data_IF_432181949732
#
_entry.id   IF_432181949732
#
_cell.length_a   1.000
_cell.length_b   1.000
_cell.length_c   1.000
_cell.angle_alpha   90.00
_cell.angle_beta   90.00
_cell.angle_gamma   90.00
#
_symmetry.space_group_name_H-M   'P 1'
#
loop_
_entity.id
_entity.type
_entity.pdbx_description
1 polymer ?
#
# COMPACT_ATOMS: atom_id res chain seq x y z
N UNK A 1 50.42 45.97 52.93
CA UNK A 1 50.17 45.14 52.40
C UNK A 1 48.47 45.19 51.86
N UNK A 2 48.75 46.02 50.91
CA UNK A 2 47.44 46.18 50.44
C UNK A 2 47.09 44.92 49.38
N UNK A 3 46.25 44.36 48.44
CA UNK A 3 46.00 43.12 48.01
C UNK A 3 45.93 44.06 46.28
N UNK A 4 45.57 43.57 45.41
CA UNK A 4 45.52 44.36 44.02
C UNK A 4 43.97 43.74 43.90
N UNK A 5 43.65 44.99 42.92
CA UNK A 5 41.91 44.80 42.27
C UNK A 5 42.21 44.19 40.96
N UNK A 6 41.48 42.96 41.10
CA UNK A 6 41.07 42.26 39.65
C UNK A 6 40.27 42.81 38.33
N UNK A 7 39.97 43.93 38.10
CA UNK A 7 39.27 44.17 37.08
C UNK A 7 39.96 45.54 36.12
N UNK A 8 40.15 44.21 35.34
CA UNK A 8 40.71 44.88 33.95
C UNK A 8 40.45 44.01 32.75
N UNK A 9 38.96 44.13 32.54
CA UNK A 9 38.22 43.69 31.47
C UNK A 9 38.90 44.21 30.10
N UNK A 10 39.73 43.76 29.68
CA UNK A 10 40.30 44.22 28.31
C UNK A 10 39.02 44.06 27.07
N UNK A 11 38.29 45.37 26.73
CA UNK A 11 37.44 45.03 25.17
C UNK A 11 38.23 45.10 24.62
N UNK A 12 37.76 43.22 23.86
CA UNK A 12 38.78 43.37 21.94
C UNK A 12 37.62 43.78 21.46
N UNK A 13 38.17 44.79 20.34
CA UNK A 13 37.25 45.52 19.45
C UNK A 13 36.64 43.95 18.32
N UNK A 14 35.87 44.57 18.33
CA UNK A 14 34.83 44.19 17.05
C UNK A 14 35.27 42.81 16.38
N UNK A 15 35.02 41.62 16.56
CA UNK A 15 34.39 40.52 15.35
C UNK A 15 33.46 41.08 15.43
N UNK A 16 33.33 41.54 13.84
CA UNK A 16 32.14 41.81 12.82
C UNK A 16 31.80 40.02 11.94
N UNK A 17 30.71 39.55 12.83
CA UNK A 17 31.08 38.46 11.86
C UNK A 17 29.92 38.19 10.66
N UNK A 18 30.79 38.11 9.86
CA UNK A 18 30.01 37.90 8.21
C UNK A 18 29.06 37.32 8.53
N UNK A 19 28.23 37.88 7.49
CA UNK A 19 26.53 37.86 7.20
C UNK A 19 26.97 36.01 6.97
N UNK A 20 26.48 34.87 7.39
CA UNK A 20 26.49 33.29 7.24
C UNK A 20 25.21 33.21 5.66
N UNK A 21 25.72 32.25 5.20
CA UNK A 21 25.36 32.04 3.69
C UNK A 21 23.70 32.04 3.34
N UNK A 22 23.19 33.27 3.22
CA UNK A 22 21.48 33.08 3.12
C UNK A 22 21.17 31.95 3.17
N UNK A 23 20.44 30.91 3.70
CA UNK A 23 19.98 30.03 2.83
C UNK A 23 19.28 30.40 2.25
N UNK A 24 19.16 29.95 0.84
CA UNK A 24 18.56 30.00 -0.12
C UNK A 24 17.16 29.81 0.34
N UNK A 25 16.40 30.79 -0.34
CA UNK A 25 14.46 30.48 0.10
C UNK A 25 14.01 29.46 -0.28
N UNK A 26 13.58 28.21 0.62
CA UNK A 26 13.51 27.31 -0.02
C UNK A 26 11.86 27.81 -0.83
N UNK A 27 11.78 26.92 -1.80
CA UNK A 27 10.71 27.51 -2.80
C UNK A 27 9.29 26.77 -2.04
N UNK A 28 8.33 28.15 -1.28
CA UNK A 28 7.05 28.25 -0.67
C UNK A 28 6.51 27.62 -2.16
N UNK A 29 5.86 26.22 -1.25
CA UNK A 29 5.10 25.79 -2.32
C UNK A 29 3.57 26.30 -2.41
N UNK A 30 3.31 27.11 -3.45
CA UNK A 30 2.05 27.76 -3.85
C UNK A 30 1.27 27.08 -3.33
N UNK A 31 -0.17 27.01 -2.22
CA UNK A 31 -0.91 26.27 -2.37
C UNK A 31 -2.20 26.43 -3.50
N UNK A 32 -2.12 25.58 -4.14
CA UNK A 32 -2.93 25.62 -5.38
C UNK A 32 -2.25 25.51 -6.83
N UNK A 33 -1.26 24.79 -6.85
CA UNK A 33 -0.28 23.83 -8.07
C UNK A 33 -1.14 23.56 -8.71
N UNK A 34 -1.75 23.54 -9.87
CA UNK A 34 -2.62 22.73 -10.70
C UNK A 34 -1.75 21.14 -11.04
N UNK A 35 -2.42 20.22 -10.12
CA UNK A 35 -1.51 18.81 -10.29
C UNK A 35 -1.37 18.51 -11.80
N UNK A 36 -0.06 18.59 -12.51
CA UNK A 36 0.11 18.00 -13.48
C UNK A 36 -0.65 16.98 -14.70
N UNK A 37 -1.08 16.76 -15.69
CA UNK A 37 -1.83 16.09 -16.34
C UNK A 37 -1.50 14.61 -15.98
N UNK A 38 0.00 14.52 -16.48
CA UNK A 38 0.75 12.96 -16.07
C UNK A 38 0.47 12.80 -14.48
N UNK A 39 0.63 13.39 -13.47
CA UNK A 39 0.24 13.07 -12.43
C UNK A 39 -0.88 12.64 -11.82
N UNK A 40 -2.39 13.34 -12.89
CA UNK A 40 -3.44 12.56 -12.83
C UNK A 40 -3.67 11.14 -13.55
N UNK A 41 -2.72 11.14 -14.88
CA UNK A 41 -2.34 9.47 -15.85
C UNK A 41 -1.90 8.55 -14.58
N UNK A 42 -0.63 9.01 -14.12
CA UNK A 42 -0.03 8.23 -13.49
C UNK A 42 -0.74 7.85 -11.80
N UNK A 43 -1.43 8.38 -11.40
CA UNK A 43 -2.59 8.30 -10.19
C UNK A 43 -3.74 7.45 -10.65
N UNK A 44 -4.37 7.75 -12.57
CA UNK A 44 -5.30 6.58 -12.88
C UNK A 44 -4.66 4.88 -12.86
N UNK A 45 -3.51 5.53 -13.60
CA UNK A 45 -2.47 3.91 -13.80
C UNK A 45 -2.36 3.14 -13.04
N UNK A 46 -1.85 4.07 -11.58
CA UNK A 46 -1.25 3.59 -10.09
C UNK A 46 -2.94 2.72 -9.80
N UNK A 47 -4.47 2.89 -10.20
CA UNK A 47 -5.53 2.29 -9.89
C UNK A 47 -5.99 1.03 -10.90
N UNK A 48 -5.54 1.17 -12.04
CA UNK A 48 -6.12 0.38 -13.40
C UNK A 48 -5.27 -0.54 -13.16
N UNK A 49 -3.68 -0.25 -13.22
CA UNK A 49 -2.70 -1.32 -13.34
C UNK A 49 -2.90 -2.83 -12.36
N UNK A 50 -2.82 -2.32 -11.24
CA UNK A 50 -3.48 -3.64 -10.07
C UNK A 50 -4.57 -4.23 -10.44
N UNK A 51 -5.96 -3.57 -10.90
CA UNK A 51 -6.91 -3.67 -10.78
C UNK A 51 -6.99 -4.91 -12.01
N UNK A 52 -6.19 -4.64 -13.20
CA UNK A 52 -6.30 -5.63 -13.87
C UNK A 52 -5.43 -7.00 -13.78
N UNK A 53 -4.35 -6.64 -12.72
CA UNK A 53 -3.52 -7.20 -12.52
C UNK A 53 -4.37 -8.27 -11.69
N UNK A 54 -4.72 -8.04 -10.57
CA UNK A 54 -5.51 -9.20 -9.78
C UNK A 54 -6.79 -9.88 -10.76
N UNK A 55 -7.54 -9.21 -11.68
CA UNK A 55 -8.12 -9.80 -12.90
C UNK A 55 -7.72 -10.97 -13.43
N UNK A 56 -6.48 -10.54 -13.84
CA UNK A 56 -5.54 -11.31 -14.45
C UNK A 56 -5.31 -12.79 -13.97
N UNK A 57 -4.84 -12.31 -12.71
CA UNK A 57 -4.34 -13.33 -11.80
C UNK A 57 -5.63 -14.49 -11.53
N UNK A 58 -6.89 -14.04 -11.27
CA UNK A 58 -8.24 -14.87 -11.74
C UNK A 58 -8.19 -15.66 -13.45
N UNK A 59 -7.77 -15.72 -13.95
CA UNK A 59 -7.49 -16.60 -15.34
C UNK A 59 -6.40 -17.97 -14.80
N UNK A 60 -5.61 -17.81 -13.79
CA UNK A 60 -4.92 -18.90 -13.79
C UNK A 60 -5.17 -19.85 -12.53
N UNK A 61 -6.20 -19.25 -11.74
CA UNK A 61 -6.43 -20.36 -10.53
C UNK A 61 -6.99 -21.42 -10.62
N UNK A 62 -7.49 -21.47 -11.96
CA UNK A 62 -7.52 -22.92 -12.04
C UNK A 62 -6.34 -24.08 -12.65
N UNK A 63 -5.39 -23.54 -12.38
CA UNK A 63 -4.08 -24.19 -12.73
C UNK A 63 -3.23 -24.33 -11.70
N UNK A 64 -3.07 -23.47 -10.91
CA UNK A 64 -2.32 -23.29 -9.44
C UNK A 64 -3.06 -22.89 -8.24
N UNK A 65 -2.58 -23.35 -7.13
CA UNK A 65 -3.33 -22.58 -5.85
C UNK A 65 -3.15 -20.87 -6.11
N UNK A 66 -3.76 -20.68 -5.15
CA UNK A 66 -3.92 -19.13 -4.42
C UNK A 66 -2.12 -18.89 -3.79
N UNK A 67 -1.96 -20.01 -3.21
CA UNK A 67 -0.67 -19.32 -2.67
C UNK A 67 0.33 -19.54 -3.34
N UNK A 68 0.22 -20.99 -4.45
CA UNK A 68 1.24 -20.88 -5.44
C UNK A 68 1.46 -19.78 -6.56
N UNK A 69 0.40 -19.27 -6.61
CA UNK A 69 0.29 -17.75 -7.53
C UNK A 69 0.64 -16.57 -6.61
N UNK A 70 0.58 -16.65 -5.24
CA UNK A 70 1.29 -15.78 -4.80
C UNK A 70 2.84 -15.30 -4.53
N UNK A 71 3.32 -16.49 -4.32
CA UNK A 71 4.40 -16.20 -3.75
C UNK A 71 5.52 -16.39 -5.66
N UNK A 72 4.86 -17.01 -6.66
CA UNK A 72 4.76 -16.83 -7.82
C UNK A 72 5.33 -15.50 -8.43
N UNK A 73 4.28 -14.81 -8.23
CA UNK A 73 4.53 -13.27 -8.39
C UNK A 73 5.64 -12.28 -7.96
N UNK A 74 5.73 -12.89 -6.81
CA UNK A 74 6.86 -11.66 -6.05
C UNK A 74 8.20 -12.37 -6.28
N UNK A 75 8.42 -13.23 -7.44
CA UNK A 75 9.43 -13.67 -8.03
C UNK A 75 10.23 -12.39 -9.31
N UNK A 76 9.60 -12.71 -10.15
CA UNK A 76 9.35 -11.53 -11.55
C UNK A 76 9.35 -10.11 -10.64
N UNK A 77 8.90 -9.73 -9.44
CA UNK A 77 9.29 -8.46 -9.21
C UNK A 77 10.21 -8.38 -8.33
N UNK A 78 10.30 -9.16 -7.74
CA UNK A 78 11.87 -8.84 -7.48
C UNK A 78 13.20 -8.58 -8.20
N UNK A 79 12.90 -9.30 -9.07
CA UNK A 79 13.89 -9.47 -10.06
C UNK A 79 14.57 -7.85 -10.88
N UNK A 80 13.25 -7.41 -10.90
CA UNK A 80 12.66 -6.33 -11.53
C UNK A 80 13.58 -5.27 -10.36
N UNK A 81 12.79 -4.90 -9.40
CA UNK A 81 13.17 -4.08 -8.41
C UNK A 81 14.48 -4.09 -7.78
N UNK A 82 14.91 -6.06 -7.56
CA UNK A 82 16.26 -5.77 -7.59
C UNK A 82 17.46 -4.74 -8.51
N UNK A 83 17.31 -5.39 -9.53
CA UNK A 83 18.10 -4.83 -10.89
C UNK A 83 17.98 -3.07 -10.95
N UNK A 84 16.92 -2.90 -11.16
CA UNK A 84 16.31 -1.30 -11.03
C UNK A 84 17.07 -0.45 -9.63
N UNK A 85 16.92 -1.02 -8.95
CA UNK A 85 17.01 -0.38 -7.19
C UNK A 85 18.75 -0.75 -6.80
N UNK A 86 18.86 -1.50 -7.32
CA UNK A 86 20.37 -1.76 -6.85
C UNK A 86 20.75 -2.32 -5.37
N UNK A 87 19.75 -2.84 -4.51
CA UNK A 87 19.83 -2.50 -3.27
C UNK A 87 21.31 -3.02 -2.35
N UNK A 88 22.29 -3.60 -3.01
CA UNK A 88 23.49 -3.74 -2.51
C UNK A 88 24.64 -2.41 -2.88
N UNK A 89 24.20 -1.11 -3.74
CA UNK A 89 24.67 -0.10 -3.19
C UNK A 89 24.11 0.53 -2.20
N UNK A 90 22.87 0.31 -1.20
CA UNK A 90 22.53 0.61 -0.36
C UNK A 90 22.95 -0.25 1.22
N UNK A 91 23.38 0.63 2.06
CA UNK A 91 23.39 -0.40 3.69
C UNK A 91 22.54 -0.39 4.10
N UNK A 92 21.22 -1.16 3.53
CA UNK A 92 20.00 -1.78 4.24
C UNK A 92 20.41 -1.96 5.71
N UNK A 93 21.77 -2.90 6.35
CA UNK A 93 21.94 -2.88 7.33
C UNK A 93 20.70 -4.18 8.33
N UNK A 94 20.99 -4.75 9.33
CA UNK A 94 20.15 -5.34 10.06
C UNK A 94 18.24 -4.84 10.01
N UNK A 95 18.19 -3.01 10.22
CA UNK A 95 17.14 -2.96 10.20
C UNK A 95 16.03 -3.48 9.35
N UNK A 96 16.78 -2.81 8.29
CA UNK A 96 16.24 -2.54 6.56
C UNK A 96 16.12 -4.17 6.48
N UNK A 97 17.01 -4.78 6.57
CA UNK A 97 16.90 -6.30 6.18
C UNK A 97 15.46 -6.85 6.70
N UNK A 98 15.20 -6.63 8.16
CA UNK A 98 13.93 -6.93 9.45
C UNK A 98 12.97 -6.75 8.26
N UNK A 99 12.78 -5.06 7.68
CA UNK A 99 11.60 -4.20 7.41
C UNK A 99 11.64 -5.55 6.17
N UNK A 100 12.65 -5.53 5.25
CA UNK A 100 12.32 -6.23 4.22
C UNK A 100 12.07 -7.54 4.39
N UNK A 101 11.98 -8.40 5.59
CA UNK A 101 11.77 -9.81 5.52
C UNK A 101 9.97 -9.34 5.74
N UNK A 102 9.35 -8.83 6.57
CA UNK A 102 8.13 -7.99 7.01
C UNK A 102 7.28 -8.09 5.73
N UNK A 103 7.90 -6.82 5.10
CA UNK A 103 7.10 -6.01 3.99
C UNK A 103 6.85 -7.77 2.86
N UNK A 104 7.91 -8.35 2.55
CA UNK A 104 7.94 -9.79 1.86
C UNK A 104 6.75 -10.57 2.08
N UNK A 105 6.86 -10.99 3.89
CA UNK A 105 5.83 -11.56 4.13
C UNK A 105 4.15 -10.89 4.07
N UNK A 106 4.18 -9.97 4.09
CA UNK A 106 3.36 -9.07 3.87
C UNK A 106 2.49 -9.09 2.87
N UNK A 107 2.99 -9.15 1.87
CA UNK A 107 2.96 -9.16 0.27
C UNK A 107 2.78 -10.61 0.12
N UNK A 108 3.01 -11.26 0.11
CA UNK A 108 3.20 -12.72 0.12
C UNK A 108 1.52 -12.93 1.02
N UNK A 109 1.56 -12.94 1.74
CA UNK A 109 -0.31 -13.07 2.30
C UNK A 109 -0.89 -12.60 2.00
N UNK A 110 -1.15 -11.21 1.83
CA UNK A 110 -1.88 -10.77 1.14
C UNK A 110 -2.26 -11.10 -0.44
N UNK A 111 -1.48 -11.30 -1.21
CA UNK A 111 -1.39 -12.03 -2.54
C UNK A 111 -2.12 -13.35 -2.06
N UNK A 112 -1.62 -14.32 -1.11
CA UNK A 112 -2.57 -15.27 -1.03
C UNK A 112 -4.27 -15.83 -0.59
N UNK A 113 -4.25 -14.38 0.32
CA UNK A 113 -5.41 -13.95 0.61
C UNK A 113 -6.29 -13.53 -0.15
N UNK A 114 -5.74 -12.54 -1.38
CA UNK A 114 -6.66 -12.36 -2.27
C UNK A 114 -7.09 -12.81 -3.32
N UNK A 115 -6.05 -13.49 -3.56
CA UNK A 115 -6.53 -14.60 -4.60
C UNK A 115 -7.29 -16.40 -4.27
N UNK A 116 -7.43 -16.58 -3.03
CA UNK A 116 -7.81 -16.98 -2.14
C UNK A 116 -9.92 -16.73 -2.54
N UNK A 117 -9.84 -15.18 -2.27
CA UNK A 117 -11.26 -14.23 -2.20
C UNK A 117 -11.39 -14.60 -3.94
N UNK A 118 -11.09 -13.82 -4.68
CA UNK A 118 -11.41 -14.13 -6.17
C UNK A 118 -11.61 -15.10 -6.82
N UNK A 119 -11.72 -16.39 -6.04
CA UNK A 119 -11.79 -17.90 -6.51
C UNK A 119 -13.04 -17.74 -6.68
N UNK A 120 -14.10 -17.24 -5.33
CA UNK A 120 -15.20 -17.23 -5.56
C UNK A 120 -16.18 -15.98 -5.28
N UNK A 121 -15.42 -15.04 -5.48
CA UNK A 121 -15.95 -13.44 -5.44
C UNK A 121 -15.92 -12.78 -6.50
N UNK A 122 -16.89 -12.20 -6.98
CA UNK A 122 -16.46 -11.51 -8.14
C UNK A 122 -15.27 -10.57 -7.42
N UNK A 123 -14.00 -9.70 -8.40
CA UNK A 123 -12.76 -9.61 -8.14
C UNK A 123 -13.09 -7.39 -7.53
N UNK A 124 -14.06 -6.85 -7.81
CA UNK A 124 -14.53 -5.97 -7.31
C UNK A 124 -15.00 -6.03 -6.01
N UNK A 125 -15.88 -7.05 -5.68
CA UNK A 125 -16.59 -7.30 -4.24
C UNK A 125 -15.11 -7.23 -3.44
N UNK A 126 -13.83 -8.46 -4.33
CA UNK A 126 -13.30 -8.87 -2.70
C UNK A 126 -12.28 -7.87 -2.65
N UNK A 127 -12.08 -7.03 -3.39
CA UNK A 127 -11.10 -5.84 -3.48
C UNK A 127 -11.76 -4.43 -2.81
N UNK A 128 -13.00 -4.58 -3.12
CA UNK A 128 -14.29 -3.34 -1.75
C UNK A 128 -14.06 -4.03 -0.59
N UNK A 129 -14.60 -5.62 0.02
CA UNK A 129 -14.36 -6.07 0.94
C UNK A 129 -13.00 -5.61 1.90
N UNK A 130 -11.71 -6.28 0.93
CA UNK A 130 -10.01 -6.18 1.94
C UNK A 130 -9.82 -3.76 2.06
N UNK A 131 -10.66 -3.53 1.16
CA UNK A 131 -10.45 -2.03 1.34
C UNK A 131 -11.39 -1.41 2.72
N UNK A 132 -12.53 -2.17 3.25
CA UNK A 132 -13.10 -1.80 4.01
C UNK A 132 -12.23 -1.80 5.37
N UNK A 133 -10.99 -2.81 5.43
CA UNK A 133 -10.30 -2.42 7.22
C UNK A 133 -9.40 -1.34 6.92
N UNK A 134 -8.99 -0.30 5.82
CA UNK A 134 -8.43 0.60 6.08
C UNK A 134 -9.62 1.93 6.50
N UNK A 135 -11.04 1.39 6.75
CA UNK A 135 -11.57 2.28 7.10
C UNK A 135 -12.07 2.61 8.58
N UNK A 136 -11.46 1.09 9.46
CA UNK A 136 -11.64 1.25 11.11
C UNK A 136 -10.42 2.00 10.97
N UNK A 137 -9.38 1.76 10.74
CA UNK A 137 -8.49 3.25 11.13
C UNK A 137 -8.83 4.68 10.95
N UNK A 138 -9.61 5.12 9.88
CA UNK A 138 -10.34 6.23 9.68
C UNK A 138 -11.46 6.34 10.75
N UNK A 139 -11.77 5.25 11.61
CA UNK A 139 -12.86 4.94 12.55
C UNK A 139 -12.07 5.67 14.17
N UNK A 140 -10.73 5.27 14.28
CA UNK A 140 -10.14 5.30 15.57
C UNK A 140 -9.90 7.07 14.98
N UNK A 141 -9.21 7.52 14.24
CA UNK A 141 -8.76 8.66 13.97
C UNK A 141 -9.54 9.91 13.26
N UNK A 142 -10.50 9.85 12.81
CA UNK A 142 -11.53 10.33 12.30
C UNK A 142 -12.71 11.21 13.11
N UNK A 143 -13.01 12.38 12.92
CA UNK A 143 -13.62 13.59 13.89
C UNK A 143 -15.00 13.50 13.56
N UNK A 144 -15.87 13.55 13.77
CA UNK A 144 -17.51 14.07 13.47
C UNK A 144 -18.35 12.47 13.25
N UNK A 145 -19.37 13.10 12.87
CA UNK A 145 -20.38 11.92 12.74
C UNK A 145 -20.30 11.26 11.12
N UNK A 146 -19.32 11.69 10.06
CA UNK A 146 -19.15 11.43 8.96
C UNK A 146 -18.48 10.10 9.23
N UNK A 147 -17.75 9.37 10.43
CA UNK A 147 -17.23 8.44 10.33
C UNK A 147 -17.93 7.11 10.77
N UNK A 148 -19.32 7.69 11.39
CA UNK A 148 -20.28 6.54 11.57
C UNK A 148 -21.39 6.47 10.35
N UNK A 149 -21.32 7.62 9.64
CA UNK A 149 -22.22 7.48 8.18
C UNK A 149 -21.53 6.23 7.01
N UNK A 150 -20.12 6.15 7.45
CA UNK A 150 -19.11 5.57 6.27
C UNK A 150 -19.20 3.74 6.67
N UNK A 151 -19.24 3.82 7.80
CA UNK A 151 -19.44 2.49 8.79
C UNK A 151 -20.51 2.05 8.44
N UNK A 152 -21.90 2.97 8.68
CA UNK A 152 -22.94 2.26 8.01
C UNK A 152 -22.78 1.53 7.01
N UNK A 153 -22.44 2.75 6.16
CA UNK A 153 -22.80 2.23 3.91
C UNK A 153 -21.58 1.41 4.17
N UNK A 154 -20.58 0.83 5.00
CA UNK A 154 -19.69 -0.25 4.73
C UNK A 154 -20.01 -1.60 5.33
N UNK A 155 -20.91 -1.28 6.25
CA UNK A 155 -21.54 -2.72 7.14
C UNK A 155 -22.70 -2.81 6.40
N UNK A 156 -23.50 -2.40 5.88
CA UNK A 156 -24.59 -2.30 4.44
C UNK A 156 -24.12 -2.89 3.20
N UNK A 157 -23.17 -2.42 2.89
CA UNK A 157 -22.61 -3.12 1.76
C UNK A 157 -22.17 -4.33 1.85
N UNK A 158 -21.21 -4.52 3.27
CA UNK A 158 -20.90 -5.76 3.79
C UNK A 158 -22.60 -7.26 3.40
N UNK A 159 -23.05 -6.58 3.99
CA UNK A 159 -24.45 -7.38 4.38
C UNK A 159 -25.00 -7.59 2.60
N UNK A 160 -25.31 -6.62 2.23
CA UNK A 160 -25.50 -6.78 0.31
C UNK A 160 -24.76 -8.38 0.19
N UNK A 161 -23.32 -8.26 0.15
CA UNK A 161 -22.66 -9.63 -0.06
C UNK A 161 -22.95 -10.43 0.16
N UNK A 162 -22.91 -10.21 2.01
CA UNK A 162 -23.25 -11.62 2.42
C UNK A 162 -24.63 -12.18 2.34
N UNK A 163 -25.68 -11.38 1.92
CA UNK A 163 -27.14 -12.25 1.44
C UNK A 163 -27.47 -13.08 0.40
N UNK A 164 -26.40 -13.03 -0.30
CA UNK A 164 -26.12 -14.08 -1.49
C UNK A 164 -25.37 -15.47 -1.29
N UNK A 165 -24.67 -15.16 0.18
CA UNK A 165 -23.80 -16.10 0.92
C UNK A 165 -24.54 -17.41 1.62
N UNK A 166 -26.10 -17.96 1.34
CA UNK A 166 -26.47 -18.49 1.52
C UNK A 166 -25.56 -19.82 2.57
N UNK A 167 -25.48 -19.98 3.69
CA UNK A 167 -24.26 -21.15 4.71
C UNK A 167 -25.31 -22.25 4.53
N UNK A 168 -26.36 -22.73 4.49
CA UNK A 168 -26.88 -23.98 3.71
C UNK A 168 -26.39 -24.35 2.47
N UNK A 169 -25.17 -23.71 1.38
CA UNK A 169 -25.05 -24.44 0.56
C UNK A 169 -23.27 -24.55 0.24
N UNK A 170 -22.83 -25.34 -0.45
CA UNK A 170 -21.76 -25.45 -0.12
C UNK A 170 -20.90 -24.31 -1.10
N UNK A 171 -21.87 -23.82 -2.05
CA UNK A 171 -21.24 -22.64 -2.73
C UNK A 171 -21.15 -21.31 -2.02
N UNK A 172 -22.15 -21.08 -0.84
CA UNK A 172 -22.23 -20.16 0.19
C UNK A 172 -21.50 -20.08 1.13
N UNK A 173 -20.45 -21.86 1.78
CA UNK A 173 -19.62 -21.55 2.70
C UNK A 173 -19.04 -21.16 2.18
N UNK A 174 -18.47 -21.55 0.88
CA UNK A 174 -17.35 -21.36 -0.08
C UNK A 174 -16.76 -19.75 -0.30
N UNK A 175 -18.12 -18.70 -0.41
CA UNK A 175 -18.41 -17.40 -0.61
C UNK A 175 -18.05 -16.70 0.55
N UNK A 176 -18.68 -17.48 1.60
CA UNK A 176 -18.38 -16.88 2.79
C UNK A 176 -16.67 -16.50 3.57
N UNK A 177 -15.97 -18.03 3.39
CA UNK A 177 -14.52 -18.48 3.24
C UNK A 177 -13.84 -16.96 2.73
N UNK A 178 -14.26 -17.39 1.37
CA UNK A 178 -13.10 -15.71 0.52
C UNK A 178 -13.70 -14.50 0.61
N UNK A 179 -15.32 -14.35 1.77
CA UNK A 179 -14.76 -13.07 2.41
C UNK A 179 -13.96 -12.61 3.66
N UNK A 180 -14.25 -13.68 4.36
CA UNK A 180 -12.99 -13.73 5.24
C UNK A 180 -11.92 -13.55 4.88
N UNK A 181 -11.57 -14.20 3.87
CA UNK A 181 -10.07 -13.99 3.40
C UNK A 181 -9.71 -12.78 2.49
N UNK A 182 -10.41 -11.99 1.76
CA UNK A 182 -10.86 -10.73 1.46
C UNK A 182 -10.12 -9.52 2.69
N UNK A 183 -10.89 -9.95 3.72
CA UNK A 183 -10.99 -9.34 4.97
C UNK A 183 -9.20 -9.36 5.24
N UNK A 184 -8.81 -10.76 5.70
CA UNK A 184 -7.43 -10.77 6.05
C UNK A 184 -6.63 -10.27 5.19
N UNK A 185 -6.90 -10.18 3.43
CA UNK A 185 -5.80 -9.47 2.73
C UNK A 185 -6.22 -7.93 3.09
N UNK A 186 -7.29 -7.35 3.51
CA UNK A 186 -7.44 -5.99 3.68
C UNK A 186 -6.73 -5.79 5.31
N UNK A 187 -6.62 -6.63 6.20
CA UNK A 187 -5.71 -6.41 7.10
C UNK A 187 -4.04 -6.39 7.02
N UNK A 188 -3.22 -7.14 5.99
CA UNK A 188 -2.30 -7.40 5.36
C UNK A 188 -1.76 -6.04 4.49
N UNK A 189 -2.73 -5.65 3.24
CA UNK A 189 -2.33 -4.67 3.01
C UNK A 189 -2.07 -3.13 4.02
N UNK A 190 -3.06 -3.23 4.79
CA UNK A 190 -2.89 -1.82 6.37
C UNK A 190 -1.46 -1.97 6.68
N UNK A 191 -1.21 -3.52 7.29
CA UNK A 191 0.18 -3.72 7.83
C UNK A 191 1.10 -2.99 6.52
N UNK A 192 1.28 -3.68 5.15
CA UNK A 192 1.69 -3.26 4.21
C UNK A 192 2.14 -1.01 4.42
N UNK A 193 1.01 -0.77 4.27
CA UNK A 193 0.87 0.37 4.44
C UNK A 193 1.67 1.43 6.04
N UNK A 194 1.57 0.84 6.74
CA UNK A 194 2.21 1.20 8.35
C UNK A 194 3.75 0.97 7.91
N UNK A 195 4.06 -0.02 7.08
CA UNK A 195 5.44 -0.56 6.86
C UNK A 195 6.47 0.20 5.80
N UNK A 196 5.38 1.07 4.98
CA UNK A 196 5.71 2.04 4.00
C UNK A 196 6.11 3.01 4.56
N UNK A 197 5.45 3.44 5.82
CA UNK A 197 5.41 4.91 6.40
C UNK A 197 6.99 4.51 7.65
N UNK A 198 6.84 3.69 8.12
CA UNK A 198 8.50 3.48 8.40
C UNK A 198 9.98 3.35 7.82
N UNK A 199 9.22 2.97 6.28
CA UNK A 199 10.47 2.87 5.73
C UNK A 199 10.45 4.24 5.29
N UNK A 200 9.91 5.34 4.93
CA UNK A 200 9.74 6.47 4.29
C UNK A 200 10.82 7.36 5.50
N UNK A 201 10.65 7.09 6.93
CA UNK A 201 11.38 7.90 8.21
C UNK A 201 12.26 7.47 7.90
N UNK A 202 12.58 5.98 8.04
CA UNK A 202 14.25 5.63 8.28
C UNK A 202 14.69 5.92 7.06
N UNK A 203 14.42 6.55 6.15
CA UNK A 203 15.29 7.40 4.75
C UNK A 203 15.45 5.91 4.09
N UNK A 204 14.86 4.43 3.78
CA UNK A 204 15.04 3.62 2.87
C UNK A 204 14.47 3.69 1.52
N UNK A 205 15.18 3.13 0.63
CA UNK A 205 14.28 3.62 -0.65
C UNK A 205 13.39 2.13 -0.54
N UNK A 206 12.42 2.19 -0.86
CA UNK A 206 11.16 1.21 -0.45
C UNK A 206 11.33 -0.18 -1.75
N UNK A 207 11.82 0.87 -3.22
CA UNK A 207 12.14 -0.51 -4.13
C UNK A 207 13.13 -1.13 -4.15
N UNK A 208 14.35 -1.21 -2.92
CA UNK A 208 15.04 -1.89 -2.79
C UNK A 208 15.04 -2.76 -1.50
N UNK A 209 14.17 -2.48 -0.54
CA UNK A 209 13.52 -3.19 0.46
C UNK A 209 12.55 -4.03 0.07
N UNK A 210 11.21 -3.61 -0.82
CA UNK A 210 9.89 -4.66 -1.40
C UNK A 210 11.47 -5.83 -1.95
N UNK A 211 12.33 -5.24 -3.38
CA UNK A 211 13.12 -6.00 -3.94
C UNK A 211 13.63 -7.24 -2.94
N UNK A 212 14.38 -6.86 -2.33
CA UNK A 212 14.81 -7.78 -1.17
C UNK A 212 13.74 -8.53 -0.46
N UNK A 213 13.00 -8.02 0.28
CA UNK A 213 11.88 -8.58 0.78
C UNK A 213 10.63 -9.82 -0.02
N UNK A 214 10.63 -9.52 -1.10
CA UNK A 214 10.26 -10.09 -2.33
C UNK A 214 10.85 -11.68 -2.76
N UNK A 215 12.09 -11.54 -2.75
CA UNK A 215 13.18 -13.02 -3.02
C UNK A 215 12.67 -13.85 -1.37
N UNK A 216 13.36 -12.88 -0.56
CA UNK A 216 12.88 -14.18 1.02
C UNK A 216 11.50 -14.41 1.01
N UNK A 217 10.61 -13.46 0.92
CA UNK A 217 9.48 -14.03 0.65
C UNK A 217 9.03 -15.32 -0.43
N UNK A 218 9.16 -15.30 -1.76
CA UNK A 218 9.29 -16.16 -2.41
C UNK A 218 10.13 -17.68 -2.48
N UNK A 219 11.08 -17.22 -1.89
CA UNK A 219 12.47 -18.61 -1.51
C UNK A 219 11.79 -19.23 -0.08
N UNK A 220 10.87 -18.23 0.60
CA UNK A 220 10.61 -19.30 2.29
C UNK A 220 9.05 -19.70 1.78
N UNK A 221 8.61 -19.35 1.37
CA UNK A 221 6.63 -19.52 0.79
C UNK A 221 6.90 -20.36 -0.07
N UNK A 222 7.70 -20.10 -1.10
CA UNK A 222 7.91 -21.04 -2.83
C UNK A 222 8.54 -22.39 -2.27
N UNK A 223 9.32 -22.24 -1.18
CA UNK A 223 10.13 -23.93 -1.15
C UNK A 223 9.43 -24.65 -0.06
N UNK A 224 8.19 -24.38 0.90
CA UNK A 224 7.12 -24.58 1.79
C UNK A 224 6.32 -25.14 0.85
N UNK A 225 5.69 -24.23 -0.14
CA UNK A 225 4.59 -24.82 -1.22
C UNK A 225 4.74 -25.68 -1.87
N UNK A 226 5.79 -25.25 -2.94
CA UNK A 226 6.72 -26.53 -3.57
C UNK A 226 6.69 -28.03 -3.00
N UNK A 227 6.83 -28.26 -1.24
CA UNK A 227 7.16 -29.48 -1.18
C UNK A 227 5.64 -29.93 -0.53
N UNK A 228 4.34 -29.04 -0.30
CA UNK A 228 2.91 -29.33 -0.46
C UNK A 228 2.17 -29.97 -1.56
N UNK A 229 1.95 -28.85 -2.28
CA UNK A 229 1.56 -28.73 -3.67
C UNK A 229 2.46 -29.17 -5.10
N UNK A 230 3.51 -29.41 -4.70
CA UNK A 230 4.29 -29.73 -5.98
C UNK A 230 4.63 -27.84 -6.91
N UNK A 231 5.40 -28.19 -7.91
CA UNK A 231 5.72 -26.99 -8.59
C UNK A 231 4.52 -27.34 -9.87
N UNK A 232 3.77 -26.30 -9.95
CA UNK A 232 2.94 -26.89 -11.53
C UNK A 232 3.29 -26.38 -12.47
N UNK A 233 2.79 -27.01 -13.52
CA UNK A 233 2.95 -27.22 -14.90
C UNK A 233 3.51 -26.09 -15.50
N UNK A 234 4.57 -25.38 -15.29
CA UNK A 234 5.01 -24.16 -16.33
C UNK A 234 5.03 -24.34 -17.73
N UNK A 235 3.96 -23.66 -18.21
CA UNK A 235 4.09 -23.81 -19.80
C UNK A 235 3.97 -21.92 -20.26
N UNK A 236 4.00 -21.87 -21.30
CA UNK A 236 4.56 -20.38 -21.65
C UNK A 236 3.28 -19.08 -21.20
N UNK A 237 1.71 -19.89 -21.64
CA UNK A 237 0.88 -18.74 -21.15
C UNK A 237 0.66 -18.47 -19.42
N UNK A 238 1.16 -19.51 -18.58
CA UNK A 238 1.30 -19.66 -17.22
C UNK A 238 2.13 -18.48 -17.06
N UNK A 239 3.44 -18.23 -17.57
CA UNK A 239 4.30 -18.12 -17.38
C UNK A 239 4.54 -16.44 -17.75
N UNK A 240 3.56 -16.23 -18.69
CA UNK A 240 3.47 -14.86 -19.32
C UNK A 240 2.54 -14.37 -18.35
N UNK A 241 1.43 -14.73 -18.02
CA UNK A 241 0.60 -14.49 -16.90
C UNK A 241 1.43 -13.97 -15.69
N UNK A 242 2.25 -14.71 -15.01
CA UNK A 242 2.67 -14.53 -14.04
C UNK A 242 3.70 -13.37 -14.13
N UNK A 243 4.37 -13.09 -15.03
CA UNK A 243 5.50 -11.82 -15.75
C UNK A 243 4.23 -10.91 -15.78
N UNK A 244 3.17 -10.82 -16.11
CA UNK A 244 2.42 -10.02 -16.52
C UNK A 244 1.94 -9.38 -14.79
N UNK A 245 1.05 -9.96 -14.08
CA UNK A 245 0.30 -9.96 -13.03
C UNK A 245 1.21 -9.13 -11.94
N UNK A 246 2.58 -9.75 -12.06
CA UNK A 246 3.64 -9.61 -11.42
C UNK A 246 4.35 -7.80 -11.51
N UNK A 247 4.10 -7.52 -12.64
CA UNK A 247 4.31 -6.41 -13.34
C UNK A 247 3.10 -5.28 -12.90
N UNK A 248 1.88 -5.60 -13.24
CA UNK A 248 0.91 -4.84 -12.50
C UNK A 248 0.53 -4.56 -11.01
N UNK A 249 0.65 -5.62 -10.75
CA UNK A 249 0.38 -5.68 -8.78
C UNK A 249 1.80 -5.08 -8.13
N UNK A 250 2.91 -4.76 -8.29
CA UNK A 250 4.23 -4.47 -7.92
C UNK A 250 4.87 -3.92 -8.65
N UNK A 251 5.74 -3.98 -9.48
CA UNK A 251 6.22 -3.13 -10.46
C UNK A 251 5.52 -1.79 -10.83
N UNK A 252 4.56 -1.47 -11.51
CA UNK A 252 3.79 -0.41 -11.77
C UNK A 252 3.80 0.72 -10.77
N UNK A 253 3.20 0.11 -9.43
CA UNK A 253 2.46 0.99 -8.11
C UNK A 253 4.05 1.44 -7.59
N UNK A 254 4.91 0.83 -7.82
CA UNK A 254 6.17 1.27 -7.15
C UNK A 254 6.96 2.20 -7.80
N UNK A 255 6.86 2.17 -9.02
CA UNK A 255 7.72 2.82 -10.75
C UNK A 255 6.25 4.33 -10.12
N UNK A 256 5.06 4.08 -10.26
CA UNK A 256 4.37 5.63 -10.73
C UNK A 256 4.20 6.06 -9.46
N UNK A 257 4.39 5.75 -8.47
CA UNK A 257 4.68 6.12 -7.02
C UNK A 257 5.71 7.17 -7.05
N UNK A 258 6.52 6.73 -7.49
CA UNK A 258 7.86 8.31 -7.72
C UNK A 258 7.55 9.12 -8.21
N UNK A 259 6.34 9.54 -9.27
CA UNK A 259 6.07 10.17 -9.92
C UNK A 259 4.85 11.18 -8.94
N UNK A 260 4.28 10.50 -8.34
CA UNK A 260 3.12 11.14 -7.46
C UNK A 260 3.33 11.51 -6.23
N UNK A 261 4.03 10.96 -5.59
CA UNK A 261 4.69 11.34 -4.42
C UNK A 261 5.70 12.94 -4.15
N UNK A 262 6.01 12.82 -4.98
CA UNK A 262 6.40 13.99 -5.66
C UNK A 262 5.78 15.47 -5.73
N UNK A 263 4.20 15.07 -6.37
CA UNK A 263 3.51 16.03 -7.00
C UNK A 263 2.10 16.05 -6.72
N UNK A 264 1.46 14.74 -5.87
CA UNK A 264 0.44 14.78 -5.03
C UNK A 264 0.30 14.36 -3.89
N UNK A 265 -0.71 15.56 -2.95
CA UNK A 265 -0.67 15.35 -1.76
C UNK A 265 -1.78 13.92 -1.48
N UNK A 266 -1.85 13.65 -0.02
CA UNK A 266 -2.28 12.20 0.07
C UNK A 266 -3.62 12.15 -0.22
N UNK A 267 -4.22 13.52 -0.09
CA UNK A 267 -5.88 12.94 -0.17
C UNK A 267 -6.35 13.02 -1.51
N UNK A 268 -5.41 13.55 -2.64
CA UNK A 268 -5.23 13.63 -4.06
C UNK A 268 -5.74 11.66 -4.40
N UNK A 269 -4.43 11.47 -3.87
CA UNK A 269 -3.93 9.93 -3.91
C UNK A 269 -5.51 9.25 -3.61
N UNK A 270 -5.60 9.48 -1.83
CA UNK A 270 -6.64 8.46 -1.34
C UNK A 270 -8.40 9.16 -2.17
N UNK A 271 -8.53 9.74 -2.91
CA UNK A 271 -9.66 10.08 -4.06
C UNK A 271 -9.33 9.01 -5.19
N UNK A 272 -8.52 8.83 -5.62
CA UNK A 272 -7.97 8.12 -6.88
C UNK A 272 -8.59 6.69 -6.58
N UNK A 273 -7.57 6.17 -5.02
CA UNK A 273 -8.09 4.81 -4.66
C UNK A 273 -9.39 4.27 -4.52
N UNK A 274 -9.89 5.20 -4.37
CA UNK A 274 -11.78 5.04 -3.86
C UNK A 274 -12.41 4.11 -5.01
N UNK A 275 -11.68 4.84 -6.06
CA UNK A 275 -12.46 3.71 -7.71
C UNK A 275 -12.00 2.47 -7.68
N UNK A 276 -10.71 2.30 -6.89
CA UNK A 276 -10.15 0.83 -7.14
C UNK A 276 -11.14 -0.32 -7.13
N UNK A 277 -12.60 -0.23 -6.29
CA UNK A 277 -12.84 -1.86 -6.33
C UNK A 277 -13.67 -1.07 -8.01
N UNK A 278 -14.46 -0.15 -8.00
CA UNK A 278 -15.02 -0.18 -9.19
C UNK A 278 -14.65 -0.43 -10.82
N UNK A 279 -13.06 -0.09 -10.75
CA UNK A 279 -12.30 -0.28 -11.68
C UNK A 279 -11.66 -1.89 -11.83
N UNK A 280 -11.54 -2.57 -10.51
CA UNK A 280 -11.45 -4.33 -10.58
C UNK A 280 -12.81 -4.74 -10.62
N UNK A 281 -13.65 -4.17 -10.68
CA UNK A 281 -14.81 -5.21 -10.98
C UNK A 281 -15.24 -4.99 -12.27
N UNK A 282 -15.12 -3.81 -13.20
CA UNK A 282 -15.15 -3.79 -14.93
C UNK A 282 -13.57 -5.00 -15.13
N UNK A 283 -12.19 -4.43 -14.96
CA UNK A 283 -11.27 -5.97 -15.19
C UNK A 283 -11.89 -7.34 -14.96
N UNK A 284 -12.45 -7.34 -13.94
CA UNK A 284 -13.87 -8.82 -13.77
C UNK A 284 -14.32 -9.48 -14.61
N UNK A 285 -15.27 -8.06 -14.66
CA UNK A 285 -16.48 -8.62 -16.20
C UNK A 285 -15.58 -8.49 -17.56
N UNK A 286 -14.50 -8.18 -18.19
CA UNK A 286 -13.66 -7.93 -19.17
C UNK A 286 -13.03 -9.38 -19.48
N UNK A 287 -12.22 -9.91 -18.12
CA UNK A 287 -10.87 -10.82 -18.08
C UNK A 287 -11.51 -11.65 -18.27
N UNK A 288 -12.62 -12.11 -16.99
CA UNK A 288 -13.08 -13.26 -16.38
C UNK A 288 -14.55 -13.70 -16.71
N UNK A 289 -15.06 -12.73 -17.57
CA UNK A 289 -16.60 -12.58 -17.81
C UNK A 289 -17.81 -12.72 -16.81
N UNK A 290 -16.90 -12.37 -15.40
CA UNK A 290 -17.96 -12.52 -14.51
C UNK A 290 -18.96 -11.03 -14.39
N UNK A 291 -20.45 -11.82 -14.10
CA UNK A 291 -21.75 -11.18 -13.98
C UNK A 291 -22.06 -10.58 -12.96
N UNK A 292 -21.65 -9.58 -12.54
CA UNK A 292 -22.46 -9.19 -11.21
C UNK A 292 -23.96 -8.85 -10.85
N UNK A 293 -24.36 -9.33 -10.18
CA UNK A 293 -25.38 -8.91 -9.51
C UNK A 293 -25.57 -7.36 -9.23
N UNK A 294 -27.33 -7.50 -8.90
CA UNK A 294 -27.27 -6.19 -8.75
C UNK A 294 -26.66 -6.15 -7.02
N UNK A 295 -27.00 -7.03 -6.48
CA UNK A 295 -26.76 -6.68 -4.74
C UNK A 295 -25.17 -6.38 -4.86
N UNK A 296 -24.24 -7.04 -5.94
CA UNK A 296 -22.71 -7.08 -5.99
C UNK A 296 -22.87 -5.45 -6.37
N UNK A 297 -23.45 -4.58 -6.93
CA UNK A 297 -23.34 -3.59 -7.23
C UNK A 297 -23.81 -2.47 -6.51
N UNK A 298 -24.62 -3.08 -5.93
CA UNK A 298 -25.24 -2.07 -4.60
C UNK A 298 -24.61 -2.05 -3.20
N UNK A 299 -23.60 -3.43 -3.06
CA UNK A 299 -22.62 -3.70 -2.09
C UNK A 299 -21.37 -2.86 -2.78
N UNK A 300 -21.04 -3.04 -3.77
CA UNK A 300 -20.04 -2.04 -4.58
C UNK A 300 -20.41 -0.30 -4.07
N UNK A 301 -21.17 -0.16 -4.48
CA UNK A 301 -21.78 1.53 -4.52
C UNK A 301 -21.83 1.88 -2.82
N UNK A 302 -22.52 1.18 -2.10
CA UNK A 302 -22.23 1.59 -0.62
C UNK A 302 -20.78 1.49 0.05
N UNK A 303 -19.63 0.49 -0.39
CA UNK A 303 -18.71 0.57 0.17
C UNK A 303 -17.64 1.65 -0.48
N UNK A 304 -17.83 1.90 -1.95
CA UNK A 304 -17.35 3.43 -2.64
C UNK A 304 -17.56 4.57 -2.18
N UNK A 305 -18.91 4.76 -1.86
CA UNK A 305 -19.57 5.89 -1.33
C UNK A 305 -18.71 6.00 0.50
N UNK A 306 -18.55 4.99 1.78
CA UNK A 306 -17.81 4.84 2.48
C UNK A 306 -16.80 5.31 2.36
N UNK A 307 -15.57 4.70 1.59
CA UNK A 307 -14.39 5.20 1.20
C UNK A 307 -14.80 7.01 0.77
N UNK A 308 -15.58 6.88 -0.15
CA UNK A 308 -15.40 8.56 -0.63
C UNK A 308 -15.88 9.36 0.66
N UNK A 309 -16.43 8.89 1.78
CA UNK A 309 -16.60 9.52 2.55
C UNK A 309 -15.44 10.00 3.37
N UNK A 310 -14.35 8.86 3.69
CA UNK A 310 -13.53 9.22 4.22
C UNK A 310 -12.36 9.45 3.65
N UNK A 311 -12.30 9.50 2.38
CA UNK A 311 -10.81 10.02 1.56
C UNK A 311 -10.86 11.54 1.82
N UNK A 312 -11.59 12.61 2.32
CA UNK A 312 -11.21 13.56 2.87
C UNK A 312 -10.82 13.38 4.77
N UNK A 313 -10.86 12.64 5.13
CA UNK A 313 -9.99 12.48 6.66
C UNK A 313 -8.81 11.76 6.20
N UNK A 314 -7.59 12.69 6.51
CA UNK A 314 -6.30 12.57 7.07
C UNK A 314 -5.32 11.75 7.77
N UNK A 315 -5.25 10.03 7.12
CA UNK A 315 -5.49 9.58 8.07
C UNK A 315 -3.86 9.35 8.90
N UNK A 316 -2.93 10.25 8.51
CA UNK A 316 -1.70 10.16 9.43
C UNK A 316 -1.79 11.17 10.73
N UNK A 317 -1.71 10.56 11.87
CA UNK A 317 -1.49 11.45 12.74
C UNK A 317 -0.28 12.22 13.00
N UNK A 318 -0.04 13.47 12.15
CA UNK A 318 0.87 14.27 12.40
C UNK A 318 1.35 14.25 14.33
N UNK A 319 0.84 14.05 15.26
CA UNK A 319 1.26 13.79 16.92
C UNK A 319 2.43 12.36 16.74
N UNK A 320 2.29 11.63 16.28
CA UNK A 320 3.14 10.52 16.34
C UNK A 320 4.77 10.60 15.95
N UNK A 321 4.96 11.60 14.47
CA UNK A 321 6.21 11.44 14.29
C UNK A 321 6.66 13.53 14.59
N UNK A 322 6.13 14.02 15.75
CA UNK A 322 6.35 15.16 16.24
C UNK A 322 7.66 15.07 16.60
N UNK A 323 9.41 15.74 16.03
CA UNK A 323 10.15 15.63 16.02
C UNK A 323 10.25 15.89 17.86
N UNK A 324 11.06 15.34 18.37
CA UNK A 324 10.91 15.73 19.97
C UNK A 324 12.16 16.63 19.41
N UNK A 325 11.91 17.86 19.87
CA UNK A 325 12.74 19.33 19.57
C UNK A 325 14.38 19.07 19.71
N UNK A 326 14.88 19.73 19.13
CA UNK A 326 16.08 20.48 18.90
C UNK A 326 16.15 20.99 20.69
N UNK A 327 16.57 20.11 21.89
CA UNK A 327 16.67 20.83 23.05
C UNK A 327 17.95 21.98 22.41
N UNK A 328 17.68 22.63 22.80
CA UNK A 328 18.90 23.79 22.77
C UNK A 328 19.46 23.09 24.10
N UNK A 329 20.81 22.66 23.54
CA UNK A 329 22.23 22.38 24.60
C UNK A 329 22.30 23.71 24.65
N UNK A 330 21.95 24.97 25.57
CA UNK A 330 22.45 26.57 26.51
C UNK A 330 23.80 25.67 26.96
N UNK A 331 24.99 25.54 26.08
CA UNK A 331 25.87 25.65 26.96
C UNK A 331 26.31 26.73 27.54
N UNK A 332 26.26 26.43 28.81
CA UNK A 332 26.78 27.63 30.60
C UNK A 332 28.08 26.92 30.23
#
# INVERSE_FOLDING_TARGET
MTAPDPTAHSEMPGQQTAPGPQAAPVPQDSPGGRVGVAVHAALAAGVVLPAIGIALAGTILGVAAPDTIAWMILVPAAIVLIVRNRPWRQSLGVRGLGIAVIVGVLCDLYGSRMFTAINHLPVGNAVAISMTVGLLIGLIHGQGKRRFLSLALALAGHVAFAYQASPSTLDGKAMQSSMMASLWAGVFLLFMAMMESIESHLGYDRGAVSGVGFIIAALGFGLRDATIHGIPAMNGRFLAVIIAVSCLIFVSPTVLRRIVDQQADARTQARYNVFFPAVAMVAGVVLLGQVPSLLDLVGLALITGALWIMSGVTIVPRRFFRKRGSGAVTAD
#
